data_IF_316896957293
#
_entry.id   IF_316896957293
#
_cell.length_a   1.000
_cell.length_b   1.000
_cell.length_c   1.000
_cell.angle_alpha   90.00
_cell.angle_beta   90.00
_cell.angle_gamma   90.00
#
_symmetry.space_group_name_H-M   'P 1'
#
loop_
_entity.id
_entity.type
_entity.pdbx_description
1 polymer ?
#
# COMPACT_ATOMS: atom_id res chain seq x y z
N UNK A 1 -12.19 1.79 -5.95
CA UNK A 1 -12.43 2.03 -7.51
C UNK A 1 -13.48 0.99 -7.90
N UNK A 2 -13.36 -0.29 -7.68
CA UNK A 2 -14.08 -1.58 -8.09
C UNK A 2 -15.42 -1.50 -7.97
N UNK A 3 -15.58 -0.34 -6.85
CA UNK A 3 -16.86 -0.07 -6.12
C UNK A 3 -17.58 0.72 -7.47
N UNK A 4 -16.90 1.64 -7.84
CA UNK A 4 -17.64 2.85 -8.73
C UNK A 4 -17.47 2.12 -9.91
N UNK A 5 -16.98 0.87 -10.20
CA UNK A 5 -16.99 0.46 -12.02
C UNK A 5 -18.23 -0.26 -11.64
N UNK A 6 -18.33 -1.06 -10.89
CA UNK A 6 -19.63 -1.98 -10.26
C UNK A 6 -21.18 -0.84 -10.27
N UNK A 7 -21.25 0.32 -9.87
CA UNK A 7 -21.90 1.16 -9.51
C UNK A 7 -22.42 1.44 -10.89
N UNK A 8 -21.43 1.96 -11.76
CA UNK A 8 -21.83 2.56 -12.91
C UNK A 8 -22.21 1.45 -14.04
N UNK A 9 -22.21 0.19 -14.08
CA UNK A 9 -22.38 -0.84 -14.81
C UNK A 9 -24.11 -1.18 -14.52
N UNK A 10 -24.49 -1.14 -13.25
CA UNK A 10 -25.70 -1.43 -12.41
C UNK A 10 -26.63 -0.58 -13.07
N UNK A 11 -26.14 0.98 -12.95
CA UNK A 11 -26.49 2.37 -12.96
C UNK A 11 -27.58 1.96 -14.55
N UNK A 12 -26.53 1.80 -15.32
CA UNK A 12 -26.48 1.54 -17.03
C UNK A 12 -27.64 0.14 -16.96
N UNK A 13 -28.24 -0.26 -16.38
CA UNK A 13 -28.72 -1.73 -16.44
C UNK A 13 -27.95 -2.93 -17.13
N UNK A 14 -26.64 -2.44 -17.13
CA UNK A 14 -25.34 -3.31 -17.84
C UNK A 14 -25.68 -4.78 -16.91
N UNK A 15 -25.82 -5.90 -16.96
CA UNK A 15 -25.26 -7.59 -16.49
C UNK A 15 -24.03 -7.69 -16.25
N UNK A 16 -23.36 -7.52 -15.31
CA UNK A 16 -21.54 -7.71 -15.33
C UNK A 16 -21.73 -9.38 -15.76
N UNK A 17 -20.97 -10.57 -15.95
CA UNK A 17 -20.70 -11.74 -16.36
C UNK A 17 -20.05 -11.82 -14.71
N UNK A 18 -19.97 -13.24 -14.59
CA UNK A 18 -18.67 -13.53 -13.25
C UNK A 18 -17.38 -13.08 -14.20
N UNK A 19 -16.92 -13.58 -15.34
CA UNK A 19 -15.74 -13.35 -15.92
C UNK A 19 -15.24 -11.87 -16.09
N UNK A 20 -16.28 -11.06 -16.42
CA UNK A 20 -15.83 -9.74 -16.22
C UNK A 20 -15.80 -9.05 -15.03
N UNK A 21 -16.00 -9.83 -13.93
CA UNK A 21 -15.64 -8.82 -12.73
C UNK A 21 -14.20 -9.44 -12.51
N UNK A 22 -13.93 -11.12 -12.70
CA UNK A 22 -12.33 -11.17 -12.56
C UNK A 22 -12.05 -10.53 -13.46
N UNK A 23 -12.15 -9.88 -14.81
CA UNK A 23 -11.56 -9.50 -15.74
C UNK A 23 -11.20 -7.53 -15.25
N UNK A 24 -11.87 -7.06 -14.41
CA UNK A 24 -12.36 -5.90 -13.40
C UNK A 24 -11.50 -5.73 -12.34
N UNK A 25 -11.05 -7.10 -11.60
CA UNK A 25 -10.36 -7.24 -10.74
C UNK A 25 -8.86 -7.21 -11.26
N UNK A 26 -8.43 -8.54 -12.41
CA UNK A 26 -6.96 -8.06 -12.80
C UNK A 26 -6.29 -6.82 -13.59
N UNK A 27 -7.46 -6.47 -14.20
CA UNK A 27 -7.17 -4.79 -14.37
C UNK A 27 -6.92 -3.72 -13.51
N UNK A 28 -7.64 -3.88 -12.05
CA UNK A 28 -7.55 -3.20 -10.90
C UNK A 28 -6.53 -3.56 -9.95
N UNK A 29 -6.11 -4.59 -10.49
CA UNK A 29 -4.35 -4.95 -9.74
C UNK A 29 -2.81 -4.60 -10.43
N UNK A 30 -3.16 -4.39 -12.18
CA UNK A 30 -2.31 -4.33 -12.34
C UNK A 30 -2.22 -2.62 -12.79
N UNK A 31 -3.79 -1.54 -12.67
CA UNK A 31 -3.84 -0.61 -12.50
C UNK A 31 -2.87 0.51 -11.02
N UNK A 32 -3.21 -0.96 -10.02
CA UNK A 32 -2.66 -0.34 -8.77
C UNK A 32 -1.32 -0.26 -8.74
N UNK A 33 -0.79 -0.42 -9.50
CA UNK A 33 1.03 -0.77 -9.49
C UNK A 33 1.66 0.73 -11.24
N UNK A 34 0.63 0.33 -11.21
CA UNK A 34 0.51 1.54 -13.30
C UNK A 34 0.29 2.83 -12.45
N UNK A 35 -0.49 3.46 -11.81
CA UNK A 35 -0.49 4.57 -11.79
C UNK A 35 0.41 5.58 -10.40
N UNK A 36 1.36 6.16 -11.32
CA UNK A 36 2.30 7.64 -10.67
C UNK A 36 1.06 7.82 -10.11
N UNK A 37 1.06 8.58 -8.91
CA UNK A 37 -0.49 9.57 -8.00
C UNK A 37 -0.61 10.78 -9.09
N UNK A 38 -0.98 11.00 -10.06
CA UNK A 38 -1.63 12.46 -10.18
C UNK A 38 -2.61 12.64 -10.28
N UNK A 39 -2.95 14.11 -9.63
CA UNK A 39 -4.36 13.93 -8.97
C UNK A 39 -5.79 14.32 -10.20
N UNK A 40 -6.47 13.92 -10.05
CA UNK A 40 -7.56 13.06 -11.24
C UNK A 40 -7.60 12.25 -12.07
N UNK A 41 -5.97 11.16 -11.74
CA UNK A 41 -6.19 10.01 -12.60
C UNK A 41 -7.11 9.19 -12.69
N UNK A 42 -8.24 9.06 -11.56
CA UNK A 42 -9.04 8.10 -11.04
C UNK A 42 -9.86 8.26 -11.86
N UNK A 43 -11.01 8.56 -12.61
CA UNK A 43 -11.18 9.10 -13.98
C UNK A 43 -10.95 8.41 -15.15
N UNK A 44 -9.47 8.25 -15.55
CA UNK A 44 -8.97 8.01 -16.35
C UNK A 44 -9.32 6.14 -16.87
N UNK A 45 -9.11 6.06 -14.68
CA UNK A 45 -9.17 4.23 -14.68
C UNK A 45 -10.69 3.97 -14.58
N UNK A 46 -11.29 4.78 -14.56
CA UNK A 46 -12.82 4.47 -14.61
C UNK A 46 -13.29 4.35 -16.26
N UNK A 47 -12.90 5.10 -17.28
CA UNK A 47 -13.49 4.99 -18.40
C UNK A 47 -12.53 3.85 -18.73
N UNK A 48 -11.03 3.43 -18.92
CA UNK A 48 -10.50 2.28 -19.13
C UNK A 48 -11.00 1.50 -18.94
N UNK A 49 -11.86 1.14 -17.88
CA UNK A 49 -12.38 -0.40 -17.48
C UNK A 49 -13.81 -0.05 -18.07
N UNK A 50 -14.27 0.69 -18.10
CA UNK A 50 -15.67 0.95 -18.62
C UNK A 50 -15.71 1.13 -20.23
N UNK A 51 -14.71 0.89 -20.79
CA UNK A 51 -14.50 0.67 -22.48
C UNK A 51 -14.21 -0.61 -22.39
N UNK A 52 -13.51 -1.51 -21.34
CA UNK A 52 -12.71 -3.20 -21.62
C UNK A 52 -14.31 -3.50 -21.19
N UNK A 53 -15.53 -3.03 -20.58
CA UNK A 53 -16.72 -3.94 -20.12
C UNK A 53 -17.69 -3.46 -21.18
N UNK A 54 -17.09 -2.88 -22.04
CA UNK A 54 -18.35 -1.92 -22.95
C UNK A 54 -19.25 -1.64 -22.57
N UNK A 55 -19.22 -0.61 -21.36
CA UNK A 55 -20.34 0.13 -20.94
C UNK A 55 -20.06 1.72 -21.77
N UNK A 56 -21.16 2.50 -21.77
CA UNK A 56 -21.24 3.60 -22.31
C UNK A 56 -21.14 4.42 -21.33
N UNK A 57 -19.95 5.53 -21.11
CA UNK A 57 -20.15 6.27 -20.20
C UNK A 57 -20.73 8.03 -20.08
N UNK A 58 -21.22 8.22 -21.28
CA UNK A 58 -21.00 9.78 -22.01
C UNK A 58 -22.35 10.16 -20.65
N UNK A 59 -23.37 9.92 -19.75
CA UNK A 59 -24.47 10.47 -19.59
C UNK A 59 -23.83 10.77 -17.87
N UNK A 60 -23.52 10.04 -16.99
CA UNK A 60 -23.58 9.70 -15.74
C UNK A 60 -22.39 10.16 -15.14
N UNK A 61 -21.42 10.23 -15.74
CA UNK A 61 -19.83 10.65 -15.23
C UNK A 61 -20.24 11.60 -14.01
N UNK A 62 -20.92 12.60 -14.34
CA UNK A 62 -20.62 13.83 -13.15
C UNK A 62 -21.70 13.21 -11.74
N UNK A 63 -21.87 12.06 -11.59
CA UNK A 63 -22.85 11.53 -10.70
C UNK A 63 -21.00 10.97 -9.77
N UNK A 64 -20.22 10.27 -10.78
CA UNK A 64 -18.72 10.08 -10.06
C UNK A 64 -17.72 10.97 -9.59
N UNK A 65 -17.93 12.06 -10.65
CA UNK A 65 -17.02 13.82 -10.11
C UNK A 65 -17.95 14.23 -8.98
N UNK A 66 -18.69 13.66 -8.78
CA UNK A 66 -19.54 14.62 -6.67
C UNK A 66 -19.16 13.87 -6.19
N UNK A 67 -18.48 12.35 -6.12
CA UNK A 67 -17.80 11.31 -5.16
C UNK A 67 -16.29 11.33 -5.48
N UNK A 68 -15.82 12.06 -6.23
CA UNK A 68 -14.11 12.07 -6.35
C UNK A 68 -13.57 12.39 -5.66
N UNK A 69 -13.99 13.54 -5.09
CA UNK A 69 -13.06 14.38 -3.99
C UNK A 69 -13.56 14.02 -2.79
N UNK A 70 -14.34 12.62 -2.23
CA UNK A 70 -14.25 12.48 -1.33
C UNK A 70 -13.22 10.85 -1.40
N UNK A 71 -13.35 10.16 -2.54
CA UNK A 71 -12.42 8.91 -2.92
C UNK A 71 -11.35 9.13 -2.92
N UNK A 72 -10.35 10.52 -3.81
CA UNK A 72 -9.48 10.62 -3.79
C UNK A 72 -8.69 11.23 -2.16
N UNK A 73 -9.08 11.48 -1.57
CA UNK A 73 -9.14 11.74 0.03
C UNK A 73 -8.98 10.73 0.75
N UNK A 74 -9.91 9.52 0.60
CA UNK A 74 -9.84 8.16 1.49
C UNK A 74 -8.55 7.64 0.58
N UNK A 75 -8.30 8.16 -0.51
CA UNK A 75 -6.43 6.53 -1.08
C UNK A 75 -5.89 7.37 -0.82
N UNK A 76 -5.65 8.82 -0.63
CA UNK A 76 -4.47 9.37 0.45
C UNK A 76 -4.24 9.00 1.73
N UNK A 77 -5.32 8.93 2.23
CA UNK A 77 -5.25 8.45 3.92
C UNK A 77 -4.97 6.43 3.72
N UNK A 78 -5.64 5.94 3.03
CA UNK A 78 -4.95 4.61 2.82
C UNK A 78 -3.51 4.37 2.39
N UNK A 79 -3.32 5.36 1.62
CA UNK A 79 -1.70 5.37 1.07
C UNK A 79 -0.98 5.91 2.29
N UNK A 80 -1.32 6.66 3.37
CA UNK A 80 -0.50 7.48 4.22
C UNK A 80 -0.45 6.69 5.11
N UNK A 81 -1.58 5.69 5.77
CA UNK A 81 -1.65 4.84 7.14
C UNK A 81 -0.73 3.55 6.75
N UNK A 82 -0.25 3.50 5.17
CA UNK A 82 0.38 1.98 5.32
C UNK A 82 1.68 2.41 5.50
N UNK A 83 2.31 4.04 5.10
CA UNK A 83 3.62 4.47 5.15
C UNK A 83 3.76 4.33 6.87
N UNK A 84 2.63 4.97 7.74
CA UNK A 84 2.84 4.76 9.30
C UNK A 84 3.22 3.61 9.42
N UNK A 85 2.45 2.22 9.36
CA UNK A 85 2.85 1.01 9.83
C UNK A 85 3.95 0.58 9.13
N UNK A 86 4.38 1.31 8.18
CA UNK A 86 5.96 0.48 7.78
C UNK A 86 6.77 1.03 8.41
N UNK A 87 6.74 2.33 8.79
CA UNK A 87 7.46 3.07 9.32
C UNK A 87 7.73 2.46 11.06
N UNK A 88 6.45 2.31 11.90
CA UNK A 88 6.36 1.85 13.14
C UNK A 88 7.12 0.11 13.26
N UNK A 89 7.21 -1.11 11.95
CA UNK A 89 7.64 -1.55 11.93
C UNK A 89 8.88 -2.17 11.71
N UNK A 90 9.38 -0.78 10.79
CA UNK A 90 11.14 -0.73 10.96
C UNK A 90 11.27 -0.04 12.29
N UNK A 91 10.81 0.45 12.99
CA UNK A 91 10.68 1.18 14.22
C UNK A 91 11.48 0.11 15.36
N UNK A 92 10.31 -1.15 15.47
CA UNK A 92 10.31 -2.07 16.71
C UNK A 92 11.28 -2.97 15.76
N UNK A 93 11.79 -3.10 14.19
CA UNK A 93 12.92 -3.93 13.86
C UNK A 93 14.28 -3.51 14.08
N UNK A 94 14.58 -2.11 13.91
CA UNK A 94 15.70 -1.25 14.30
C UNK A 94 16.05 -1.39 15.84
N UNK A 95 15.00 -1.49 16.65
CA UNK A 95 15.33 -1.13 18.20
C UNK A 95 15.34 -2.35 18.31
N UNK A 96 14.85 -3.73 18.15
CA UNK A 96 15.20 -5.51 18.25
C UNK A 96 17.03 -5.14 18.21
N UNK A 97 17.46 -4.78 17.13
CA UNK A 97 18.57 -4.92 16.28
C UNK A 97 19.45 -3.85 16.79
N UNK A 98 19.45 -3.21 17.84
CA UNK A 98 19.91 -2.24 18.51
C UNK A 98 20.36 -2.90 19.87
N UNK A 99 19.50 -3.76 20.20
CA UNK A 99 19.45 -4.24 21.40
C UNK A 99 20.09 -5.54 21.54
N UNK A 100 20.30 -5.83 20.61
CA UNK A 100 20.54 -7.26 20.22
C UNK A 100 22.28 -7.14 19.66
N UNK A 101 22.54 -5.89 19.40
CA UNK A 101 24.28 -5.11 19.32
C UNK A 101 24.68 -4.63 20.53
N UNK A 102 24.18 -4.66 21.33
CA UNK A 102 24.42 -4.01 23.07
C UNK A 102 24.81 -5.00 23.24
N UNK A 103 24.10 -6.30 23.62
CA UNK A 103 24.10 -7.49 24.33
C UNK A 103 25.31 -8.26 23.54
N UNK A 104 25.95 -8.12 22.46
CA UNK A 104 27.02 -8.37 21.79
C UNK A 104 28.47 -7.96 21.93
N UNK A 105 28.10 -6.29 22.20
CA UNK A 105 29.28 -5.58 22.60
C UNK A 105 29.74 -5.73 23.78
N UNK A 106 28.57 -5.65 25.06
CA UNK A 106 28.92 -5.96 26.33
C UNK A 106 29.30 -7.26 26.90
N UNK A 107 29.38 -8.36 25.84
CA UNK A 107 29.63 -9.62 25.85
C UNK A 107 31.48 -9.48 25.49
N UNK A 108 31.91 -8.77 24.41
CA UNK A 108 33.18 -9.06 24.00
C UNK A 108 34.06 -7.90 25.12
N UNK A 109 33.53 -6.92 26.10
CA UNK A 109 34.26 -6.19 26.45
C UNK A 109 34.27 -7.22 28.42
N UNK A 110 33.48 -7.96 28.73
CA UNK A 110 34.03 -8.58 30.04
C UNK A 110 34.92 -9.82 29.71
N UNK A 111 35.14 -10.65 28.52
CA UNK A 111 35.87 -11.52 27.96
C UNK A 111 37.53 -11.00 28.42
N UNK A 112 37.27 -9.57 27.61
CA UNK A 112 38.95 -9.05 27.25
C UNK A 112 39.42 -8.67 28.76
N UNK A 113 38.06 -8.13 29.93
CA UNK A 113 38.63 -7.89 30.95
C UNK A 113 39.37 -9.31 32.13
N UNK A 114 38.28 -9.78 31.80
CA UNK A 114 39.16 -11.24 32.42
C UNK A 114 40.31 -11.54 32.27
N UNK A 115 40.85 -11.69 30.70
CA UNK A 115 41.85 -12.03 29.89
C UNK A 115 42.86 -10.94 30.84
N UNK A 116 42.49 -9.63 30.83
CA UNK A 116 43.60 -8.99 31.02
C UNK A 116 44.55 -9.08 32.66
N UNK A 117 43.00 -9.42 33.18
CA UNK A 117 43.14 -9.54 35.03
C UNK A 117 44.51 -11.06 35.48
N UNK A 118 43.77 -11.76 34.45
CA UNK A 118 44.59 -13.07 34.50
C UNK A 118 46.01 -12.90 34.35
N UNK A 119 46.27 -12.61 33.08
CA UNK A 119 47.88 -11.99 32.63
C UNK A 119 48.69 -10.58 33.83
N UNK A 120 47.80 -9.95 34.40
CA UNK A 120 48.21 -9.20 35.21
C UNK A 120 48.77 -10.03 36.64
N UNK A 121 47.58 -11.00 36.97
CA UNK A 121 48.05 -12.04 38.44
C UNK A 121 49.14 -12.93 38.08
N UNK A 122 50.20 -13.28 36.73
CA UNK A 122 51.06 -13.76 36.24
C UNK A 122 52.30 -13.25 36.27
N UNK A 123 52.58 -12.04 36.64
CA UNK A 123 53.82 -11.22 36.46
C UNK A 123 53.98 -10.59 37.49
#
# INVERSE_FOLDING_TARGET
MAVCVTFIAQTYGVSISIAQYFLIGLLLTLLSVTLVAVPSSSIVVVIMIAGVINVPVTDRLGLIMAIEWLLDRLRTMANLESNAIGVSVIDHLLKKSLHDKQDEESGDDFDEKDDEEEFASVV
#
